data_IF_602668324799
#
_entry.id   IF_602668324799
#
_cell.length_a   1.000
_cell.length_b   1.000
_cell.length_c   1.000
_cell.angle_alpha   90.00
_cell.angle_beta   90.00
_cell.angle_gamma   90.00
#
_symmetry.space_group_name_H-M   'P 1'
#
loop_
_entity.id
_entity.type
_entity.pdbx_description
1 polymer ?
#
# COMPACT_ATOMS: atom_id res chain seq x y z
N UNK A 1 -1.03 -14.51 -7.46
CA UNK A 1 -0.71 -13.38 -7.51
C UNK A 1 0.46 -13.32 -7.03
N UNK A 2 1.28 -12.50 -8.28
CA UNK A 2 2.32 -11.97 -8.25
C UNK A 2 2.37 -10.87 -7.49
N UNK A 3 3.10 -10.61 -5.90
CA UNK A 3 3.21 -9.21 -5.17
C UNK A 3 4.64 -8.47 -5.61
N UNK A 4 5.17 -8.62 -6.70
CA UNK A 4 6.86 -8.28 -7.28
C UNK A 4 6.28 -6.96 -6.71
N UNK A 5 7.54 -6.26 -5.80
CA UNK A 5 7.27 -4.57 -5.85
C UNK A 5 6.64 -4.62 -4.76
N UNK A 6 5.77 -5.81 -3.74
CA UNK A 6 5.30 -5.04 -2.69
C UNK A 6 5.90 -5.53 -1.84
N UNK A 7 5.62 -4.83 -0.68
CA UNK A 7 6.39 -5.37 0.72
C UNK A 7 5.15 -5.56 2.10
N UNK A 8 5.84 -6.53 2.56
CA UNK A 8 4.76 -6.61 3.86
C UNK A 8 5.00 -6.12 4.85
N UNK A 9 4.31 -5.32 5.23
CA UNK A 9 4.23 -4.78 6.57
C UNK A 9 2.78 -4.55 7.74
N UNK A 10 3.08 -4.35 8.67
CA UNK A 10 2.01 -3.82 9.43
C UNK A 10 1.72 -2.70 9.11
N UNK A 11 0.49 -2.28 9.33
CA UNK A 11 -0.28 -1.05 8.86
C UNK A 11 -1.54 -0.56 9.86
N UNK A 12 -0.52 -0.19 11.13
CA UNK A 12 -1.86 0.19 12.33
C UNK A 12 -2.14 -0.70 13.19
N UNK A 13 -1.37 -1.99 13.37
CA UNK A 13 -1.42 -3.50 13.73
C UNK A 13 -2.34 -3.92 12.43
N UNK A 14 -2.50 -3.75 11.64
CA UNK A 14 -3.44 -4.77 10.41
C UNK A 14 -1.98 -5.09 9.19
N UNK A 15 -1.76 -6.69 9.35
CA UNK A 15 -1.26 -7.32 8.24
C UNK A 15 -1.17 -6.55 6.70
N UNK A 16 -0.57 -5.93 6.43
CA UNK A 16 -0.82 -4.83 4.78
C UNK A 16 0.35 -5.50 3.37
N UNK A 17 -0.22 -5.33 2.42
CA UNK A 17 0.96 -5.17 1.44
C UNK A 17 1.26 -3.45 1.08
N UNK A 18 2.50 -2.92 0.96
CA UNK A 18 3.00 -1.39 0.67
C UNK A 18 3.69 -1.70 -0.74
N UNK A 19 3.08 -1.04 -1.30
CA UNK A 19 3.84 -0.65 -2.87
C UNK A 19 4.03 1.08 -2.93
N UNK A 20 5.42 1.30 -3.38
CA UNK A 20 5.65 3.12 -3.31
C UNK A 20 6.58 2.77 -4.94
N UNK A 21 5.94 3.87 -5.46
CA UNK A 21 6.59 4.20 -6.93
C UNK A 21 7.70 5.30 -6.74
N UNK A 22 8.55 5.47 -7.60
CA UNK A 22 9.81 6.23 -7.91
C UNK A 22 8.83 7.87 -7.55
N UNK A 23 8.07 8.07 -8.15
CA UNK A 23 7.32 9.48 -8.07
C UNK A 23 6.53 10.06 -6.65
N UNK A 24 6.66 8.81 -6.00
CA UNK A 24 5.73 9.45 -4.26
C UNK A 24 4.96 8.86 -4.20
N UNK A 25 4.10 7.72 -5.17
CA UNK A 25 2.91 7.21 -4.87
C UNK A 25 2.72 6.34 -4.12
N UNK A 26 1.83 5.70 -2.88
CA UNK A 26 1.71 4.77 -2.33
C UNK A 26 0.66 4.03 -2.27
N UNK A 27 0.60 2.77 -2.01
CA UNK A 27 -0.77 1.95 -2.08
C UNK A 27 -0.50 1.13 -0.82
N UNK A 28 -1.36 1.32 -0.16
CA UNK A 28 -1.81 -0.11 1.23
C UNK A 28 -2.92 -0.36 1.24
N UNK A 29 -2.68 -2.10 1.03
CA UNK A 29 -3.77 -3.15 1.06
C UNK A 29 -3.18 -3.74 2.07
N UNK A 30 -4.08 -4.24 2.91
CA UNK A 30 -4.93 -5.62 3.45
C UNK A 30 -4.61 -6.78 2.79
N UNK A 31 -3.85 -7.60 3.59
CA UNK A 31 -3.40 -8.95 3.32
C UNK A 31 -4.99 -9.30 3.36
N UNK A 32 -5.57 -9.49 4.07
CA UNK A 32 -7.33 -10.14 4.55
C UNK A 32 -8.09 -9.32 3.42
N UNK A 33 -8.43 -10.21 2.74
CA UNK A 33 -9.30 -9.51 1.50
C UNK A 33 -9.03 -8.49 0.78
N UNK A 34 -7.98 -8.39 0.27
CA UNK A 34 -7.51 -7.41 -0.33
C UNK A 34 -7.73 -6.58 -0.39
N UNK A 35 -8.25 -5.90 0.98
CA UNK A 35 -8.57 -4.19 1.04
C UNK A 35 -8.18 -3.12 1.40
N UNK A 36 -8.31 -2.49 0.11
CA UNK A 36 -7.73 -0.88 0.41
C UNK A 36 -7.29 -0.14 1.32
N UNK A 37 -6.54 0.35 1.92
CA UNK A 37 -6.35 0.81 2.95
C UNK A 37 -6.36 2.20 3.44
N UNK A 38 -5.24 2.41 2.16
CA UNK A 38 -4.61 3.90 1.97
C UNK A 38 -3.86 3.95 0.41
N UNK A 39 -4.13 5.26 -0.40
CA UNK A 39 -3.95 5.51 -1.09
C UNK A 39 -3.29 6.78 -1.43
N UNK A 40 -2.17 7.19 -1.68
CA UNK A 40 -1.39 8.35 -1.41
C UNK A 40 -1.23 8.60 -3.18
N UNK A 41 -1.26 9.62 -3.61
CA UNK A 41 -1.07 10.07 -4.89
C UNK A 41 0.44 11.14 -4.69
N UNK A 42 1.26 11.07 -5.89
CA UNK A 42 2.65 11.76 -5.72
C UNK A 42 2.66 12.80 -5.31
N UNK A 43 1.59 13.45 -5.26
CA UNK A 43 1.46 14.89 -4.58
C UNK A 43 1.09 14.73 -3.52
N UNK A 44 1.69 13.80 -2.42
CA UNK A 44 1.47 13.85 -1.26
C UNK A 44 0.12 13.51 -0.96
N UNK A 45 -1.13 13.88 -1.69
CA UNK A 45 -2.91 13.83 -1.75
C UNK A 45 -3.15 12.86 -0.99
N UNK A 46 -3.48 12.39 -0.01
CA UNK A 46 -4.71 11.13 0.30
C UNK A 46 -5.81 11.01 -0.68
N UNK A 47 -6.10 10.03 -1.71
CA UNK A 47 -7.11 9.81 -2.49
C UNK A 47 -8.35 8.86 -1.67
#
# INVERSE_FOLDING_TARGET
MDMHGWQQQDWQGIPAWVKRWSDGTQVVVAQQGAQLLSWRAADGVER
#
